data_IF_800589200764
#
_entry.id   IF_800589200764
#
_cell.length_a   1.000
_cell.length_b   1.000
_cell.length_c   1.000
_cell.angle_alpha   90.00
_cell.angle_beta   90.00
_cell.angle_gamma   90.00
#
_symmetry.space_group_name_H-M   'P 1'
#
loop_
_entity.id
_entity.type
_entity.pdbx_description
1 polymer ?
#
# COMPACT_ATOMS: atom_id res chain seq x y z
N UNK A 1 15.77 -10.62 10.87
CA UNK A 1 14.25 -10.15 10.30
C UNK A 1 13.74 -11.13 10.13
N UNK A 2 12.60 -10.63 10.19
CA UNK A 2 11.56 -11.66 9.95
C UNK A 2 11.10 -12.13 8.48
N UNK A 3 11.11 -13.19 8.28
CA UNK A 3 10.84 -13.48 6.75
C UNK A 3 9.55 -12.67 6.42
N UNK A 4 9.50 -12.82 5.14
CA UNK A 4 8.25 -11.93 4.57
C UNK A 4 8.28 -12.54 3.04
N UNK A 5 6.60 -12.36 2.30
CA UNK A 5 6.44 -12.94 0.80
C UNK A 5 6.52 -11.39 0.18
N UNK A 6 5.86 -10.56 0.75
CA UNK A 6 5.62 -9.55 0.00
C UNK A 6 5.10 -8.16 0.89
N UNK A 7 4.93 -6.81 0.52
CA UNK A 7 4.61 -5.50 1.41
C UNK A 7 3.11 -5.28 0.24
N UNK A 8 2.46 -4.38 0.86
CA UNK A 8 1.44 -3.64 0.55
C UNK A 8 1.79 -2.14 1.50
N UNK A 9 1.25 -1.27 0.20
CA UNK A 9 1.87 0.68 0.99
C UNK A 9 0.63 1.23 0.83
N UNK A 10 0.40 1.98 2.15
CA UNK A 10 -1.01 3.07 1.61
C UNK A 10 -0.02 3.99 1.36
N UNK A 11 0.27 4.82 0.36
CA UNK A 11 0.45 6.00 -0.07
C UNK A 11 -0.35 7.34 0.14
N UNK A 12 -0.14 8.05 1.34
CA UNK A 12 -1.25 8.84 1.43
C UNK A 12 -0.63 10.52 0.99
N UNK A 13 -1.64 11.26 0.70
CA UNK A 13 -1.66 12.37 -0.06
C UNK A 13 -2.57 13.64 0.78
N UNK A 14 -2.30 13.78 1.91
CA UNK A 14 -3.07 14.51 3.05
C UNK A 14 -4.31 13.52 3.10
N UNK A 15 -5.27 13.40 3.28
CA UNK A 15 -6.60 12.31 3.26
C UNK A 15 -6.76 11.83 2.16
N UNK A 16 -5.94 11.43 0.95
CA UNK A 16 -6.22 10.80 -0.11
C UNK A 16 -5.41 9.80 -0.28
N UNK A 17 -5.58 8.78 -0.85
CA UNK A 17 -4.88 7.48 -1.10
C UNK A 17 -4.66 7.49 -3.06
N UNK A 18 -3.49 7.27 -3.05
CA UNK A 18 -3.07 6.20 -4.32
C UNK A 18 -3.64 5.07 -4.42
N UNK A 19 -4.48 4.24 -4.96
CA UNK A 19 -5.25 3.09 -5.16
C UNK A 19 -4.90 2.75 -7.14
N UNK A 20 -4.47 1.31 -6.70
CA UNK A 20 -4.41 0.57 -8.26
C UNK A 20 -5.12 -0.24 -8.98
N UNK A 21 -6.06 -0.16 -9.81
CA UNK A 21 -6.85 -1.01 -9.76
C UNK A 21 -6.45 -2.28 -11.08
N UNK A 22 -6.66 -3.42 -10.21
CA UNK A 22 -6.29 -4.81 -11.04
C UNK A 22 -6.57 -4.88 -12.56
N UNK A 23 -5.82 -5.81 -12.77
CA UNK A 23 -6.38 -6.28 -14.15
C UNK A 23 -7.55 -7.44 -14.22
N UNK A 24 -8.65 -7.19 -14.75
CA UNK A 24 -10.11 -8.13 -15.06
C UNK A 24 -10.05 -9.22 -15.92
N UNK A 25 -8.86 -10.28 -15.19
CA UNK A 25 -8.32 -11.62 -16.05
C UNK A 25 -8.99 -12.50 -15.81
N UNK A 26 -9.55 -14.18 -16.29
CA UNK A 26 -10.06 -15.05 -15.32
C UNK A 26 -9.07 -14.98 -14.98
N UNK A 27 -9.34 -16.07 -13.73
CA UNK A 27 -8.66 -16.44 -12.77
C UNK A 27 -7.32 -15.61 -11.78
N UNK A 28 -7.36 -14.59 -12.10
CA UNK A 28 -6.81 -13.90 -10.83
C UNK A 28 -7.42 -13.44 -10.03
N UNK A 29 -7.28 -13.70 -9.04
CA UNK A 29 -7.46 -13.19 -7.24
C UNK A 29 -7.76 -11.67 -7.55
N UNK A 30 -9.23 -11.00 -6.59
CA UNK A 30 -9.66 -9.85 -7.00
C UNK A 30 -9.45 -8.85 -8.36
N UNK A 31 -9.55 -10.04 -9.13
CA UNK A 31 -9.97 -9.11 -10.40
C UNK A 31 -10.57 -7.57 -10.39
N UNK A 32 -10.14 -7.37 -11.22
CA UNK A 32 -11.27 -5.08 -11.48
C UNK A 32 -10.95 -4.68 -10.04
N UNK A 33 -10.78 -5.71 -8.60
CA UNK A 33 -11.01 -4.45 -7.87
C UNK A 33 -9.48 -3.84 -7.37
N UNK A 34 -9.35 -2.39 -6.90
CA UNK A 34 -8.34 -1.28 -6.72
C UNK A 34 -7.87 -1.90 -5.38
N UNK A 35 -6.67 -1.70 -5.22
CA UNK A 35 -5.37 -1.67 -4.23
C UNK A 35 -4.44 -1.14 -4.15
N UNK A 36 -3.87 -1.33 -2.98
CA UNK A 36 -2.52 -0.68 -2.69
C UNK A 36 -1.74 -1.37 -3.55
N UNK A 37 -0.39 -0.04 -3.80
CA UNK A 37 0.32 -0.65 -4.70
C UNK A 37 1.62 -1.41 -3.25
N UNK A 38 2.11 -2.38 -4.56
CA UNK A 38 3.06 -3.39 -3.62
C UNK A 38 2.89 -4.53 -3.96
N UNK A 39 3.86 -5.76 -3.97
CA UNK A 39 3.92 -7.13 -4.38
C UNK A 39 4.48 -7.79 -3.56
N UNK A 40 4.94 -8.87 -4.73
CA UNK A 40 5.87 -10.08 -3.64
C UNK A 40 7.29 -9.67 -3.54
N UNK A 41 8.01 -10.06 -2.80
CA UNK A 41 9.27 -10.25 -2.05
C UNK A 41 10.28 -10.77 -2.89
N UNK A 42 11.41 -10.31 -4.13
CA UNK A 42 12.58 -10.51 -5.08
C UNK A 42 13.68 -10.87 -4.15
N UNK A 43 14.28 -12.57 -4.51
CA UNK A 43 15.04 -12.74 -3.58
C UNK A 43 15.67 -11.95 -2.05
N UNK A 44 16.58 -11.34 -1.56
CA UNK A 44 16.60 -11.11 -0.13
C UNK A 44 16.47 -10.04 -0.11
N UNK A 45 15.60 -9.45 -1.14
CA UNK A 45 15.00 -7.85 -0.39
C UNK A 45 14.81 -7.60 0.70
N UNK A 46 14.82 -6.59 1.28
CA UNK A 46 14.30 -5.74 2.63
C UNK A 46 13.01 -5.36 2.51
N UNK A 47 12.20 -5.39 3.63
CA UNK A 47 11.08 -4.65 3.09
C UNK A 47 10.89 -3.17 2.50
N UNK A 48 11.92 -2.57 3.07
CA UNK A 48 11.98 -1.39 2.02
C UNK A 48 12.38 -1.41 0.61
N UNK A 49 13.26 -2.52 0.71
CA UNK A 49 14.08 -2.12 -0.86
C UNK A 49 12.72 -3.08 -1.62
N UNK A 50 11.95 -3.91 -1.61
CA UNK A 50 10.52 -4.50 -2.03
C UNK A 50 9.92 -3.34 -2.19
N UNK A 51 9.35 -3.17 -1.07
CA UNK A 51 7.85 -1.55 -1.40
C UNK A 51 8.71 -1.03 -2.60
N UNK A 52 9.68 -0.55 -2.41
CA UNK A 52 10.63 1.00 -3.08
C UNK A 52 11.01 0.68 -5.03
N UNK A 53 11.07 -0.99 -5.17
CA UNK A 53 10.42 -1.32 -6.44
C UNK A 53 9.39 -1.48 -6.97
N UNK A 54 8.56 -1.64 -6.20
CA UNK A 54 7.41 -2.03 -6.02
C UNK A 54 6.93 -0.59 -6.44
N UNK A 55 6.76 0.06 -6.04
CA UNK A 55 6.28 1.18 -5.77
C UNK A 55 7.22 2.01 -7.77
N UNK A 56 8.03 1.74 -7.26
CA UNK A 56 8.73 2.59 -8.95
C UNK A 56 8.22 1.41 -10.03
N UNK A 57 8.15 0.40 -10.26
CA UNK A 57 7.82 -0.10 -11.20
C UNK A 57 5.72 0.07 -11.59
N UNK A 58 5.27 0.51 -10.42
CA UNK A 58 3.89 0.68 -10.82
C UNK A 58 3.12 2.08 -11.03
N UNK A 59 3.94 3.05 -10.50
CA UNK A 59 3.96 4.31 -10.34
C UNK A 59 4.83 5.28 -11.07
N UNK A 60 5.90 4.69 -10.81
CA UNK A 60 7.36 5.60 -11.47
C UNK A 60 7.57 6.79 -10.45
N UNK A 61 7.61 6.42 -9.14
CA UNK A 61 7.88 7.11 -7.90
C UNK A 61 9.17 6.60 -7.03
N UNK A 62 9.88 7.95 -6.73
CA UNK A 62 11.46 7.13 -6.13
C UNK A 62 10.70 7.52 -4.89
N UNK A 63 10.59 6.45 -3.95
CA UNK A 63 9.97 6.27 -2.47
C UNK A 63 11.24 6.44 -1.70
N UNK A 64 11.07 6.99 -0.71
CA UNK A 64 12.45 7.31 0.48
C UNK A 64 12.33 6.56 1.70
N UNK A 65 12.86 6.06 2.60
CA UNK A 65 13.24 5.40 3.73
C UNK A 65 11.97 6.87 4.73
N UNK A 66 12.20 7.85 4.62
CA UNK A 66 11.51 8.92 5.37
C UNK A 66 10.52 9.19 5.06
N UNK A 67 10.20 8.57 4.09
CA UNK A 67 8.57 9.04 3.61
C UNK A 67 7.98 7.64 3.99
N UNK A 68 7.93 6.37 4.83
CA UNK A 68 7.69 5.48 5.87
C UNK A 68 7.72 6.35 7.10
N UNK A 69 5.62 6.10 7.04
CA UNK A 69 5.47 6.74 8.77
C UNK A 69 5.17 5.47 9.60
N UNK A 70 4.58 4.31 9.30
CA UNK A 70 3.98 3.42 9.99
C UNK A 70 4.21 2.20 9.25
N UNK A 71 4.83 0.88 9.84
CA UNK A 71 4.48 -0.66 9.07
C UNK A 71 4.40 -1.61 10.54
N UNK A 72 3.70 -2.86 9.60
CA UNK A 72 3.37 -3.45 10.47
C UNK A 72 3.55 -5.35 10.09
N UNK A 73 3.61 -5.71 10.65
CA UNK A 73 3.60 -7.43 9.67
C UNK A 73 2.05 -8.13 10.32
N UNK A 74 1.40 -8.57 8.73
CA UNK A 74 0.13 -9.44 9.01
C UNK A 74 0.38 -10.66 8.51
N UNK A 75 -0.68 -11.50 8.52
CA UNK A 75 -0.88 -12.87 7.38
C UNK A 75 -0.83 -12.56 6.31
N UNK A 76 -0.31 -12.73 5.39
CA UNK A 76 -0.06 -12.77 4.28
C UNK A 76 -1.88 -13.11 3.45
N UNK A 77 -2.12 -12.06 2.48
CA UNK A 77 -3.68 -12.31 1.85
C UNK A 77 -3.82 -13.56 1.31
N UNK A 78 -2.69 -14.27 0.39
CA UNK A 78 -3.09 -15.43 -0.39
C UNK A 78 -2.78 -16.12 0.75
N UNK A 79 -1.64 -16.46 1.30
CA UNK A 79 -1.39 -17.65 2.19
C UNK A 79 -1.10 -17.13 3.92
N UNK A 80 -2.13 -17.42 4.82
CA UNK A 80 -2.02 -16.75 6.16
C UNK A 80 -1.01 -17.40 6.79
N UNK A 81 -0.47 -18.33 6.73
CA UNK A 81 0.56 -19.20 7.26
C UNK A 81 2.43 -18.55 6.76
N UNK A 82 2.23 -17.18 5.73
CA UNK A 82 3.30 -16.52 5.69
C UNK A 82 2.94 -15.15 6.02
N UNK A 83 3.91 -14.59 5.87
CA UNK A 83 3.94 -12.92 6.69
C UNK A 83 4.33 -12.04 5.83
N UNK A 84 3.29 -10.80 5.69
CA UNK A 84 3.77 -9.54 4.75
C UNK A 84 3.64 -8.54 5.50
N UNK A 85 3.98 -7.48 5.08
CA UNK A 85 4.50 -6.34 5.34
C UNK A 85 3.21 -5.25 5.20
N UNK A 86 2.65 -4.83 5.60
CA UNK A 86 1.84 -3.44 5.27
C UNK A 86 2.49 -2.18 5.71
N UNK A 87 2.46 -0.90 5.37
CA UNK A 87 3.36 0.32 5.50
C UNK A 87 2.64 0.99 5.25
N UNK A 88 2.53 2.43 5.79
CA UNK A 88 1.84 3.80 5.56
C UNK A 88 3.15 5.07 5.34
N UNK A 89 3.26 5.74 4.52
CA UNK A 89 3.67 6.64 3.58
C UNK A 89 2.69 7.86 3.17
N UNK A 90 4.07 9.23 3.61
CA UNK A 90 2.81 10.36 3.07
C UNK A 90 4.08 11.06 2.41
N UNK A 91 3.39 11.14 1.26
CA UNK A 91 3.66 11.87 -0.01
C UNK A 91 3.49 13.49 -0.11
N UNK A 92 3.85 13.59 -1.39
CA UNK A 92 3.28 15.39 -1.74
C UNK A 92 2.09 15.41 -2.62
N UNK A 93 1.62 16.25 -3.01
CA UNK A 93 0.97 16.75 -3.75
C UNK A 93 1.90 16.81 -5.34
N UNK A 94 3.27 17.02 -5.23
CA UNK A 94 4.16 16.95 -6.61
C UNK A 94 4.51 15.57 -6.84
N UNK A 95 3.84 14.68 -5.83
CA UNK A 95 4.72 13.61 -6.15
C UNK A 95 3.49 12.96 -7.03
N UNK A 96 2.34 12.97 -6.64
CA UNK A 96 1.47 13.10 -7.59
C UNK A 96 1.95 13.91 -9.04
N UNK A 97 1.91 14.64 -9.56
CA UNK A 97 2.22 14.89 -10.74
C UNK A 97 3.26 14.28 -11.58
N UNK A 98 4.33 13.67 -10.58
CA UNK A 98 5.22 12.77 -11.11
C UNK A 98 4.97 11.38 -11.28
N UNK A 99 3.86 11.07 -11.38
CA UNK A 99 3.11 9.51 -11.27
C UNK A 99 3.65 9.07 -12.75
N UNK A 100 4.12 7.66 -12.81
CA UNK A 100 4.09 7.50 -14.46
C UNK A 100 3.37 5.74 -14.45
N UNK A 101 2.55 5.83 -14.35
CA UNK A 101 1.50 4.81 -14.42
C UNK A 101 2.59 3.14 -15.02
N UNK A 102 3.08 2.21 -14.73
CA UNK A 102 3.10 1.10 -15.26
C UNK A 102 2.23 0.08 -15.84
N UNK A 103 3.33 -1.59 -16.31
CA UNK A 103 2.37 -2.06 -17.22
C UNK A 103 1.46 -2.61 -16.65
N UNK A 104 0.99 -3.07 -15.55
CA UNK A 104 0.38 -3.76 -14.71
C UNK A 104 -0.87 -2.98 -14.04
N UNK A 105 -2.13 -3.47 -14.52
CA UNK A 105 -3.16 -3.01 -13.92
C UNK A 105 -3.80 -2.35 -14.82
N UNK A 106 -5.08 -1.77 -14.47
CA UNK A 106 -5.89 -0.85 -15.61
C UNK A 106 -5.54 0.44 -15.36
N UNK A 107 -5.26 1.01 -14.32
CA UNK A 107 -5.01 2.15 -14.03
C UNK A 107 -5.22 2.56 -12.67
N UNK A 108 -4.52 3.78 -12.33
CA UNK A 108 -4.64 4.49 -10.45
C UNK A 108 -5.61 5.50 -10.62
N UNK A 109 -5.76 5.96 -9.26
CA UNK A 109 -6.81 6.47 -9.03
C UNK A 109 -6.19 7.61 -7.56
N UNK A 110 -6.78 8.70 -7.19
CA UNK A 110 -6.49 9.25 -5.86
C UNK A 110 -8.41 8.52 -5.49
N UNK A 111 -8.39 8.17 -3.71
CA UNK A 111 -9.76 8.24 -3.01
C UNK A 111 -9.55 8.97 -2.24
N UNK A 112 -10.70 9.54 -1.55
CA UNK A 112 -10.34 9.60 0.08
C UNK A 112 -10.31 8.07 0.88
N UNK A 113 -9.87 8.40 1.85
CA UNK A 113 -9.72 7.40 2.62
C UNK A 113 -10.99 7.05 3.32
N UNK A 114 -11.81 7.78 3.77
CA UNK A 114 -13.39 7.78 4.07
C UNK A 114 -13.81 6.60 3.03
N UNK A 115 -14.01 7.16 1.55
CA UNK A 115 -14.22 6.93 0.53
C UNK A 115 -13.61 4.81 0.37
N UNK A 116 -12.41 4.85 0.56
CA UNK A 116 -11.84 3.85 0.68
C UNK A 116 -12.47 2.50 1.54
N UNK A 117 -12.79 3.41 2.71
CA UNK A 117 -13.27 2.31 3.99
C UNK A 117 -14.36 2.02 3.43
N UNK A 118 -15.40 2.36 2.69
CA UNK A 118 -17.00 2.17 2.62
C UNK A 118 -16.83 1.88 1.44
N UNK A 119 -16.10 1.68 0.38
CA UNK A 119 -15.98 1.35 -0.70
C UNK A 119 -16.58 -0.19 -0.84
N UNK A 120 -17.03 -1.34 -1.91
CA UNK A 120 -16.84 -2.54 -1.77
C UNK A 120 -16.27 -3.04 -2.86
N UNK A 121 -15.50 -2.38 -3.76
CA UNK A 121 -14.71 -2.47 -5.26
C UNK A 121 -13.38 -2.41 -4.83
N UNK A 122 -13.14 -2.78 -3.38
CA UNK A 122 -11.39 -2.87 -3.39
C UNK A 122 -11.28 -4.30 -2.44
N UNK A 123 -9.94 -4.22 -2.49
CA UNK A 123 -9.60 -5.25 -2.00
C UNK A 123 -9.71 -5.24 -0.30
N UNK A 124 -10.45 -6.18 0.20
CA UNK A 124 -11.15 -5.66 1.49
C UNK A 124 -9.90 -6.29 2.73
N UNK A 125 -8.99 -6.80 2.83
CA UNK A 125 -8.33 -7.08 3.38
C UNK A 125 -7.61 -5.95 4.33
N UNK A 126 -7.09 -4.71 2.90
CA UNK A 126 -6.71 -3.75 3.54
C UNK A 126 -7.52 -2.78 4.63
N UNK A 127 -8.59 -2.90 4.26
CA UNK A 127 -9.20 -2.29 4.91
C UNK A 127 -9.06 -2.04 6.92
N UNK A 128 -8.59 -3.68 7.25
CA UNK A 128 -8.46 -4.12 8.20
C UNK A 128 -7.17 -3.39 8.62
N UNK A 129 -5.99 -3.37 7.94
CA UNK A 129 -4.81 -3.00 7.74
C UNK A 129 -4.84 -1.35 7.75
N UNK A 130 -5.23 -0.82 7.38
CA UNK A 130 -5.38 0.58 7.31
C UNK A 130 -6.23 1.28 8.52
N UNK A 131 -6.54 0.37 8.61
CA UNK A 131 -7.67 1.02 10.59
C UNK A 131 -6.66 1.08 11.06
N UNK A 132 -5.63 -0.34 11.49
CA UNK A 132 -4.93 -0.70 12.26
C UNK A 132 -4.21 0.91 12.50
N UNK A 133 -3.69 1.50 11.50
CA UNK A 133 -3.02 2.56 11.40
C UNK A 133 -3.11 4.05 11.81
N UNK A 134 -4.87 3.98 11.50
CA UNK A 134 -5.59 5.07 11.62
C UNK A 134 -6.07 5.26 13.00
N UNK A 135 -6.00 3.84 13.58
CA UNK A 135 -6.49 3.89 15.64
C UNK A 135 -5.11 4.20 15.84
N UNK A 136 -3.64 3.84 15.27
CA UNK A 136 -2.86 3.91 16.25
C UNK A 136 -2.39 5.79 15.98
N UNK A 137 -2.85 6.50 15.14
CA UNK A 137 -2.84 7.79 14.97
C UNK A 137 -3.82 8.45 16.29
N UNK A 138 -4.73 7.65 16.79
CA UNK A 138 -5.59 8.39 17.79
C UNK A 138 -5.46 7.68 18.94
N UNK A 139 -4.61 7.33 19.46
CA UNK A 139 -4.02 7.03 20.47
C UNK A 139 -3.02 8.39 21.07
N UNK A 140 -3.39 8.53 22.52
CA UNK A 140 -2.64 9.60 23.46
C UNK A 140 -1.38 9.15 23.51
N UNK A 141 -0.43 10.27 22.87
CA UNK A 141 0.87 9.98 23.04
C UNK A 141 1.69 9.22 21.64
N UNK A 142 1.12 9.30 21.08
CA UNK A 142 1.54 8.00 19.87
C UNK A 142 2.29 9.19 19.21
N UNK A 143 3.14 8.70 18.89
CA UNK A 143 4.39 9.32 17.57
C UNK A 143 4.08 9.91 16.48
N UNK A 144 2.99 8.70 16.15
CA UNK A 144 2.62 9.08 14.63
C UNK A 144 1.70 10.60 14.48
N UNK A 145 0.85 10.90 15.53
CA UNK A 145 0.50 11.82 15.40
C UNK A 145 1.77 13.34 14.94
N UNK A 146 2.78 13.22 15.55
CA UNK A 146 3.88 14.00 14.98
C UNK A 146 4.40 14.59 13.78
N UNK A 147 3.74 13.80 12.90
CA UNK A 147 3.86 13.58 11.47
C UNK A 147 3.18 14.27 10.88
#
# INVERSE_FOLDING_TARGET
MIDFIGVKIALLVRNKLIVIQRDNKPGLRYAGLWDFPGGGREDDETPFACVAREVSEELGLQLKKDDIIWQKTYPAIYDPSLTAYFMVAKLTASDIDAIKFGNEGQGWKLISVKKFMKAEDVVEQLKGRLQDYLDSNLIPGSKAESS
#
